data_IF_077705729469
#
_entry.id   IF_077705729469
#
_cell.length_a   1.000
_cell.length_b   1.000
_cell.length_c   1.000
_cell.angle_alpha   90.00
_cell.angle_beta   90.00
_cell.angle_gamma   90.00
#
_symmetry.space_group_name_H-M   'P 1'
#
loop_
_entity.id
_entity.type
_entity.pdbx_description
1 polymer ?
#
# COMPACT_ATOMS: atom_id res chain seq x y z
N UNK A 1 -36.04 -7.01 -45.08
CA UNK A 1 -35.69 -7.85 -44.11
C UNK A 1 -34.29 -6.98 -43.37
N UNK A 2 -35.63 -6.53 -42.18
CA UNK A 2 -33.91 -6.27 -40.56
C UNK A 2 -33.56 -6.85 -40.00
N UNK A 3 -32.22 -6.27 -39.62
CA UNK A 3 -31.12 -7.45 -39.08
C UNK A 3 -31.42 -6.57 -37.22
N UNK A 4 -31.89 -7.39 -37.11
CA UNK A 4 -32.54 -7.24 -35.21
C UNK A 4 -32.59 -8.34 -34.50
N UNK A 5 -32.19 -9.61 -34.91
CA UNK A 5 -31.57 -10.78 -33.85
C UNK A 5 -29.54 -10.82 -33.90
N UNK A 6 -29.64 -9.98 -32.53
CA UNK A 6 -28.75 -10.51 -32.09
C UNK A 6 -28.13 -10.03 -30.70
N UNK A 7 -29.16 -9.19 -29.58
CA UNK A 7 -29.07 -8.89 -28.55
C UNK A 7 -29.46 -9.85 -27.71
N UNK A 8 -29.17 -10.82 -26.91
CA UNK A 8 -30.38 -11.56 -25.97
C UNK A 8 -29.86 -10.70 -24.86
N UNK A 9 -30.82 -9.59 -24.47
CA UNK A 9 -30.28 -9.36 -23.01
C UNK A 9 -29.97 -10.61 -21.96
N UNK A 10 -28.72 -10.28 -21.12
CA UNK A 10 -28.53 -11.09 -20.06
C UNK A 10 -29.74 -11.44 -19.27
N UNK A 11 -30.02 -12.81 -18.71
CA UNK A 11 -31.14 -13.32 -17.51
C UNK A 11 -30.80 -11.96 -16.57
N UNK A 12 -32.22 -11.26 -16.65
CA UNK A 12 -32.66 -10.38 -15.43
C UNK A 12 -31.90 -10.85 -14.20
N UNK A 13 -31.27 -10.12 -13.49
CA UNK A 13 -31.20 -11.09 -12.21
C UNK A 13 -32.04 -10.43 -11.40
N UNK A 14 -32.86 -10.86 -10.36
CA UNK A 14 -33.52 -10.93 -9.50
C UNK A 14 -32.53 -10.67 -8.00
N UNK A 15 -32.43 -9.03 -7.80
CA UNK A 15 -31.84 -8.43 -6.68
C UNK A 15 -31.92 -9.12 -5.33
N UNK A 16 -33.47 -9.77 -5.22
CA UNK A 16 -33.63 -10.58 -4.01
C UNK A 16 -32.81 -11.74 -4.07
N UNK A 17 -32.67 -12.40 -4.94
CA UNK A 17 -31.57 -13.12 -4.70
C UNK A 17 -30.03 -13.19 -4.45
N UNK A 18 -29.86 -12.07 -4.53
CA UNK A 18 -28.64 -11.32 -4.00
C UNK A 18 -28.22 -12.02 -2.68
N UNK A 19 -27.46 -13.04 -2.19
CA UNK A 19 -27.14 -12.80 -0.82
C UNK A 19 -26.96 -11.59 0.00
N UNK A 20 -27.09 -10.91 -0.52
CA UNK A 20 -26.41 -9.65 0.36
C UNK A 20 -26.46 -9.19 1.47
N UNK A 21 -27.73 -9.67 2.03
CA UNK A 21 -28.27 -9.79 3.16
C UNK A 21 -27.58 -10.63 4.24
N UNK A 22 -26.70 -11.33 4.17
CA UNK A 22 -26.34 -12.79 4.64
C UNK A 22 -24.75 -12.24 4.61
N UNK A 23 -24.17 -11.11 4.20
CA UNK A 23 -22.57 -10.45 4.24
C UNK A 23 -22.55 -10.25 5.40
N UNK A 24 -21.52 -11.13 5.95
CA UNK A 24 -20.77 -11.32 7.54
C UNK A 24 -21.78 -12.23 8.41
N UNK A 25 -22.49 -12.95 7.92
CA UNK A 25 -22.92 -14.23 8.84
C UNK A 25 -21.91 -15.74 8.94
N UNK A 26 -22.41 -16.37 9.36
CA UNK A 26 -21.41 -17.60 9.45
C UNK A 26 -22.18 -18.17 7.77
N UNK A 27 -22.88 -17.70 7.54
CA UNK A 27 -23.03 -18.64 6.39
C UNK A 27 -22.31 -18.11 4.97
N UNK A 28 -21.92 -17.36 5.31
CA UNK A 28 -21.37 -15.93 4.18
C UNK A 28 -19.32 -16.45 4.61
N UNK A 29 -19.17 -16.42 6.02
CA UNK A 29 -17.90 -16.92 6.73
C UNK A 29 -17.75 -18.06 5.80
N UNK A 30 -18.61 -19.59 5.91
CA UNK A 30 -18.11 -20.45 5.34
C UNK A 30 -18.15 -20.35 3.64
N UNK A 31 -18.78 -19.74 2.92
CA UNK A 31 -19.22 -19.42 1.95
C UNK A 31 -17.80 -18.59 1.16
N UNK A 32 -16.86 -17.84 1.86
CA UNK A 32 -16.02 -17.25 1.82
C UNK A 32 -14.71 -18.29 1.90
N UNK A 33 -14.99 -19.02 2.69
CA UNK A 33 -13.64 -20.06 2.84
C UNK A 33 -13.93 -21.23 2.44
N UNK A 34 -15.15 -21.46 1.99
CA UNK A 34 -15.25 -22.59 0.40
C UNK A 34 -14.76 -22.41 -1.07
N UNK A 35 -14.59 -20.98 -0.75
CA UNK A 35 -14.20 -20.12 -2.25
C UNK A 35 -12.46 -19.97 -1.84
N UNK A 36 -12.44 -19.34 -0.40
CA UNK A 36 -10.81 -19.87 -0.33
C UNK A 36 -10.02 -20.89 -0.49
N UNK A 37 -10.53 -21.97 0.02
CA UNK A 37 -10.09 -23.55 -0.35
C UNK A 37 -9.82 -23.89 -1.96
N UNK A 38 -10.70 -23.43 -3.02
CA UNK A 38 -10.51 -23.12 -4.45
C UNK A 38 -9.54 -22.51 -4.81
N UNK A 39 -9.45 -21.41 -4.69
CA UNK A 39 -8.49 -20.26 -4.99
C UNK A 39 -6.81 -20.93 -4.94
N UNK A 40 -6.16 -21.05 -6.07
CA UNK A 40 -4.77 -21.51 -6.20
C UNK A 40 -3.96 -20.78 -5.24
N UNK A 41 -4.06 -19.39 -5.10
CA UNK A 41 -2.71 -19.10 -4.69
C UNK A 41 -2.86 -18.79 -2.98
N UNK A 42 -4.05 -19.42 -2.32
CA UNK A 42 -4.37 -20.37 -0.41
C UNK A 42 -3.32 -21.38 -0.50
N UNK A 43 -3.68 -22.13 -1.80
CA UNK A 43 -3.16 -23.95 -1.34
C UNK A 43 -1.75 -24.30 -1.29
N UNK A 44 -0.82 -23.39 -1.40
CA UNK A 44 0.40 -23.24 -1.43
C UNK A 44 1.69 -22.35 -0.51
N UNK A 45 0.57 -21.75 0.91
CA UNK A 45 1.04 -20.92 1.55
C UNK A 45 2.25 -21.51 2.33
N UNK A 46 3.28 -20.91 2.49
CA UNK A 46 4.44 -21.79 3.25
C UNK A 46 4.02 -21.69 4.92
N UNK A 47 4.14 -22.75 5.34
CA UNK A 47 4.09 -23.22 6.95
C UNK A 47 5.16 -22.43 7.91
N UNK A 48 6.15 -21.56 6.88
CA UNK A 48 7.26 -20.69 7.94
C UNK A 48 7.68 -19.65 7.87
N UNK A 49 7.89 -19.01 8.92
CA UNK A 49 8.15 -17.34 9.13
C UNK A 49 8.82 -17.08 7.56
N UNK A 50 8.10 -16.15 7.01
CA UNK A 50 8.52 -15.47 5.66
C UNK A 50 7.70 -14.23 4.63
N UNK A 51 7.67 -14.24 3.97
CA UNK A 51 6.64 -13.32 2.54
C UNK A 51 6.72 -14.25 1.89
N UNK A 52 5.20 -13.56 1.59
CA UNK A 52 4.47 -14.00 0.08
C UNK A 52 3.90 -13.08 0.10
N UNK A 53 4.13 -12.94 -1.83
CA UNK A 53 3.55 -11.56 -2.15
C UNK A 53 2.80 -12.16 -3.71
N UNK A 54 1.80 -11.61 -4.10
CA UNK A 54 0.88 -11.74 -4.90
C UNK A 54 0.08 -10.23 -5.91
N UNK A 55 0.21 -10.21 -6.69
CA UNK A 55 -0.17 -9.11 -7.85
C UNK A 55 -1.54 -9.55 -8.16
N UNK A 56 -2.29 -8.82 -8.06
CA UNK A 56 -3.98 -8.54 -8.88
C UNK A 56 -3.72 -8.51 -10.53
N UNK A 57 -4.07 -9.29 -10.91
CA UNK A 57 -4.31 -9.09 -12.64
C UNK A 57 -5.25 -10.25 -13.30
N UNK A 58 -6.47 -8.99 -13.84
CA UNK A 58 -7.90 -9.38 -14.48
C UNK A 58 -8.67 -10.14 -13.47
N UNK A 59 -8.45 -10.11 -12.12
CA UNK A 59 -9.04 -10.42 -11.07
C UNK A 59 -8.49 -11.75 -10.23
N UNK A 60 -7.48 -11.80 -11.07
CA UNK A 60 -6.84 -13.08 -10.29
C UNK A 60 -5.72 -12.77 -9.21
N UNK A 61 -5.26 -13.92 -8.61
CA UNK A 61 -3.91 -13.55 -7.25
C UNK A 61 -2.96 -14.07 -8.04
N UNK A 62 -2.05 -13.49 -8.21
CA UNK A 62 -0.60 -14.52 -9.24
C UNK A 62 0.11 -14.30 -8.43
N UNK A 63 0.81 -15.32 -8.51
CA UNK A 63 2.11 -15.28 -7.28
C UNK A 63 2.94 -14.00 -8.02
N UNK A 64 3.39 -13.26 -6.74
CA UNK A 64 5.20 -12.52 -7.19
C UNK A 64 6.11 -13.28 -7.18
N UNK A 65 7.25 -13.32 -7.98
CA UNK A 65 8.76 -13.58 -7.99
C UNK A 65 9.52 -13.49 -7.04
N UNK A 66 9.98 -14.20 -6.39
CA UNK A 66 10.68 -13.41 -5.25
C UNK A 66 11.88 -13.08 -4.97
N UNK A 67 12.63 -13.17 -6.93
CA UNK A 67 13.45 -12.00 -6.90
C UNK A 67 13.24 -10.70 -7.19
N UNK A 68 11.92 -10.35 -7.21
CA UNK A 68 11.26 -9.50 -7.24
C UNK A 68 10.35 -8.54 -6.00
N UNK A 69 10.48 -9.54 -4.98
CA UNK A 69 10.37 -8.93 -3.68
C UNK A 69 10.47 -7.40 -3.41
N UNK A 70 9.75 -6.56 -3.09
CA UNK A 70 9.75 -5.18 -2.86
C UNK A 70 9.57 -4.17 -4.18
N UNK A 71 9.55 -5.09 -4.84
CA UNK A 71 9.03 -4.15 -6.43
C UNK A 71 7.32 -4.15 -6.69
N UNK A 72 6.70 -3.15 -6.84
CA UNK A 72 5.12 -2.75 -6.86
C UNK A 72 5.25 -2.05 -8.47
N UNK A 73 4.00 -2.35 -8.93
CA UNK A 73 3.81 -1.18 -9.91
C UNK A 73 2.77 -0.31 -9.24
N UNK A 74 3.01 1.08 -9.86
CA UNK A 74 1.46 2.47 -9.56
C UNK A 74 0.65 2.00 -10.37
N UNK A 75 0.46 1.67 -11.33
CA UNK A 75 -0.57 0.98 -12.11
C UNK A 75 -1.38 -0.43 -11.31
N UNK A 76 -0.92 -0.81 -10.53
CA UNK A 76 -1.34 -2.36 -9.52
C UNK A 76 -1.60 -2.24 -8.40
N UNK A 77 -2.33 -3.12 -8.24
CA UNK A 77 -2.70 -4.08 -6.78
C UNK A 77 -1.84 -5.01 -6.33
N UNK A 78 -1.76 -5.45 -4.95
CA UNK A 78 -0.72 -6.28 -4.51
C UNK A 78 -1.01 -7.11 -3.47
N UNK A 79 -1.04 -8.12 -2.81
CA UNK A 79 -1.28 -8.72 -1.29
C UNK A 79 -0.12 -9.22 -1.19
N UNK A 80 0.12 -8.84 0.06
CA UNK A 80 1.47 -9.17 0.51
C UNK A 80 0.95 -10.11 2.06
N UNK A 81 1.62 -11.32 1.87
CA UNK A 81 1.49 -12.05 3.40
C UNK A 81 2.43 -11.85 4.11
N UNK A 82 2.66 -11.49 5.70
CA UNK A 82 3.46 -11.65 6.61
C UNK A 82 3.54 -12.40 7.86
N UNK A 83 4.24 -14.20 7.17
CA UNK A 83 4.03 -14.30 8.45
C UNK A 83 5.27 -14.57 9.39
N UNK A 84 5.27 -14.67 10.66
CA UNK A 84 6.04 -14.46 11.47
C UNK A 84 5.62 -15.33 12.72
N UNK A 85 6.67 -15.96 14.14
CA UNK A 85 6.39 -16.79 15.02
C UNK A 85 5.62 -15.45 15.94
N UNK A 86 4.49 -16.17 17.17
CA UNK A 86 4.56 -15.43 18.18
C UNK A 86 4.42 -16.65 19.12
N UNK A 87 5.39 -17.29 20.23
CA UNK A 87 5.89 -18.08 21.11
C UNK A 87 5.90 -19.36 20.22
N UNK A 88 5.45 -20.26 19.98
CA UNK A 88 5.20 -21.28 19.35
C UNK A 88 4.04 -21.31 17.89
N UNK A 89 3.45 -20.48 17.99
CA UNK A 89 2.07 -19.94 17.34
C UNK A 89 3.04 -19.09 15.61
N UNK A 90 1.92 -19.61 15.23
CA UNK A 90 2.45 -18.43 13.52
C UNK A 90 1.32 -17.19 13.65
N UNK A 91 1.27 -16.28 13.36
CA UNK A 91 0.38 -14.58 13.31
C UNK A 91 0.84 -14.58 11.45
N UNK A 92 0.01 -13.88 11.37
CA UNK A 92 0.07 -13.20 10.22
C UNK A 92 -0.56 -11.93 10.14
N UNK A 93 0.11 -10.97 8.90
CA UNK A 93 0.00 -9.84 8.66
C UNK A 93 -0.44 -10.11 7.02
N UNK A 94 -1.88 -9.48 6.44
CA UNK A 94 -2.14 -9.19 5.28
C UNK A 94 -2.11 -7.64 5.10
N UNK A 95 -1.36 -7.50 3.88
CA UNK A 95 -1.45 -6.21 3.57
C UNK A 95 -1.87 -5.83 2.27
N UNK A 96 -3.23 -5.29 1.74
CA UNK A 96 -3.46 -4.77 0.71
C UNK A 96 -2.95 -3.71 -0.09
N UNK A 97 -1.66 -3.70 -1.16
CA UNK A 97 -0.90 -2.15 -1.56
C UNK A 97 -1.59 -1.72 -2.58
N UNK A 98 -2.18 -0.47 -2.49
CA UNK A 98 -2.77 -0.06 -3.79
C UNK A 98 -1.87 0.78 -4.41
N UNK A 99 -1.71 1.00 -5.57
CA UNK A 99 -0.83 1.80 -7.12
C UNK A 99 -1.56 2.87 -6.89
N UNK A 100 -0.40 4.08 -7.16
CA UNK A 100 -1.31 5.29 -7.36
C UNK A 100 -2.20 5.83 -8.53
N UNK A 101 -2.43 4.85 -9.38
CA UNK A 101 -2.70 4.61 -10.84
C UNK A 101 -3.81 3.48 -10.76
N UNK A 102 -4.00 2.34 -9.89
CA UNK A 102 -4.58 0.98 -9.73
C UNK A 102 -5.52 1.24 -9.89
N UNK A 103 -6.63 0.43 -11.09
CA UNK A 103 -7.94 0.27 -11.50
C UNK A 103 -9.02 0.28 -10.26
N UNK A 104 -9.92 0.34 -10.86
CA UNK A 104 -10.85 0.13 -9.21
C UNK A 104 -11.34 -1.29 -9.54
N UNK A 105 -11.49 -1.88 -10.04
CA UNK A 105 -11.33 -3.50 -10.41
C UNK A 105 -10.26 -4.06 -9.57
N UNK A 106 -8.95 -3.81 -9.59
CA UNK A 106 -7.81 -4.24 -9.33
C UNK A 106 -7.75 -3.95 -7.67
N UNK A 107 -8.08 -2.38 -7.17
CA UNK A 107 -8.25 -2.38 -5.87
C UNK A 107 -9.53 -2.89 -4.91
N UNK A 108 -10.66 -3.24 -5.35
CA UNK A 108 -11.60 -4.23 -5.31
C UNK A 108 -11.43 -5.54 -4.98
N UNK A 109 -10.71 -6.22 -6.15
CA UNK A 109 -10.27 -7.45 -6.01
C UNK A 109 -9.26 -7.65 -4.98
N UNK A 110 -8.39 -6.79 -4.83
CA UNK A 110 -7.47 -6.78 -3.11
C UNK A 110 -7.85 -6.86 -2.37
N UNK A 111 -9.15 -5.57 -1.91
CA UNK A 111 -9.92 -5.91 -0.75
C UNK A 111 -10.79 -6.96 -0.19
N UNK A 112 -11.33 -7.81 -1.49
CA UNK A 112 -11.89 -8.97 -1.41
C UNK A 112 -11.44 -10.05 -0.97
N UNK A 113 -10.20 -10.29 -2.13
CA UNK A 113 -9.10 -10.95 -1.82
C UNK A 113 -8.58 -11.53 -0.47
N UNK A 114 -8.19 -10.06 0.21
CA UNK A 114 -7.39 -10.23 1.58
C UNK A 114 -8.39 -10.13 2.70
N UNK A 115 -9.89 -10.16 2.31
CA UNK A 115 -11.03 -10.76 3.02
C UNK A 115 -10.98 -12.51 3.12
N UNK A 116 -10.88 -12.95 1.94
CA UNK A 116 -11.12 -14.38 1.81
C UNK A 116 -9.53 -15.00 2.12
N UNK A 117 -8.45 -14.55 2.00
CA UNK A 117 -7.09 -15.08 2.78
C UNK A 117 -7.29 -14.77 4.31
N UNK A 118 -8.09 -13.93 4.67
CA UNK A 118 -8.28 -14.05 6.40
C UNK A 118 -8.81 -14.62 7.07
N UNK A 119 -9.82 -14.95 5.95
CA UNK A 119 -11.37 -16.40 6.34
C UNK A 119 -10.56 -17.99 6.18
N UNK A 120 -9.39 -17.87 5.09
CA UNK A 120 -8.57 -19.28 5.33
C UNK A 120 -7.97 -18.97 5.82
N UNK A 121 -7.31 -18.53 6.70
CA UNK A 121 -6.85 -18.47 7.98
C UNK A 121 -7.23 -18.26 9.35
N UNK A 122 -8.69 -18.66 9.24
CA UNK A 122 -9.18 -18.76 10.44
C UNK A 122 -9.94 -17.34 11.13
N UNK A 123 -9.73 -16.24 10.49
CA UNK A 123 -10.21 -14.82 10.75
C UNK A 123 -9.15 -14.22 11.73
N UNK A 124 -8.08 -15.22 11.92
CA UNK A 124 -6.17 -14.69 13.21
C UNK A 124 -6.13 -13.35 12.70
N UNK A 125 -5.72 -13.24 11.14
CA UNK A 125 -4.35 -12.27 10.36
C UNK A 125 -5.32 -11.29 10.74
N UNK A 126 -3.94 -9.87 10.71
CA UNK A 126 -4.35 -8.43 11.38
C UNK A 126 -4.45 -7.93 9.55
N UNK A 127 -5.50 -7.29 8.97
CA UNK A 127 -5.77 -6.74 7.60
C UNK A 127 -4.87 -5.22 7.49
N UNK A 128 -4.28 -4.80 6.59
CA UNK A 128 -4.00 -3.44 6.18
C UNK A 128 -4.05 -2.95 4.72
N UNK A 129 -4.68 -1.83 4.97
CA UNK A 129 -4.79 -1.03 3.62
C UNK A 129 -3.92 -0.31 3.66
N UNK A 130 -2.98 -0.49 2.39
CA UNK A 130 -1.92 -0.15 2.24
C UNK A 130 -1.80 1.10 0.42
N UNK A 131 -1.51 2.24 1.07
CA UNK A 131 -1.22 3.32 -0.09
C UNK A 131 -0.36 3.54 -0.59
N UNK A 132 0.04 3.66 -2.15
CA UNK A 132 1.36 3.88 -2.42
C UNK A 132 1.84 5.33 -1.86
N UNK A 133 1.07 6.35 -1.84
CA UNK A 133 1.52 7.58 -0.90
C UNK A 133 1.93 7.68 0.25
N UNK A 134 1.60 7.05 0.63
CA UNK A 134 1.41 6.69 2.13
C UNK A 134 1.42 5.31 2.99
N UNK A 135 2.59 4.82 2.52
CA UNK A 135 2.61 3.39 3.02
C UNK A 135 3.13 3.13 4.66
N UNK A 136 2.36 2.31 5.67
CA UNK A 136 2.77 2.52 7.09
C UNK A 136 3.93 1.66 7.24
N UNK A 137 4.87 2.09 8.50
CA UNK A 137 6.08 1.93 8.68
C UNK A 137 6.48 0.48 9.19
N UNK A 138 5.37 -0.37 9.31
CA UNK A 138 5.17 -1.87 9.20
C UNK A 138 5.61 -2.19 7.91
N UNK A 139 4.73 -1.97 7.00
CA UNK A 139 4.77 -2.07 5.46
C UNK A 139 6.02 -2.23 5.00
N UNK A 140 6.86 -1.18 5.44
CA UNK A 140 7.74 -0.67 4.62
C UNK A 140 9.24 -1.53 5.31
N UNK A 141 8.89 -2.03 6.55
CA UNK A 141 9.82 -2.54 7.13
C UNK A 141 9.94 -4.27 6.28
N UNK A 142 9.48 -4.68 5.84
CA UNK A 142 9.35 -5.97 5.62
C UNK A 142 10.03 -5.71 4.47
N UNK A 143 9.98 -5.03 3.69
CA UNK A 143 11.31 -4.55 2.61
C UNK A 143 13.00 -4.09 2.79
N UNK A 144 13.97 -4.70 2.70
CA UNK A 144 15.06 -4.28 2.67
C UNK A 144 15.12 -3.10 1.77
N UNK A 145 14.70 -3.31 0.19
CA UNK A 145 14.31 -2.65 -0.41
C UNK A 145 12.78 -2.41 -1.32
N UNK A 146 12.56 -0.87 -0.89
CA UNK A 146 11.05 -1.04 -1.41
C UNK A 146 11.32 -0.01 -2.65
N UNK A 147 10.74 -0.71 -3.67
CA UNK A 147 10.92 0.07 -5.19
C UNK A 147 9.28 0.24 -5.87
N UNK A 148 9.45 1.63 -5.90
CA UNK A 148 8.07 1.81 -7.19
C UNK A 148 8.34 2.21 -8.54
N UNK A 149 7.48 1.26 -9.39
CA UNK A 149 8.00 1.73 -10.44
C UNK A 149 6.76 2.25 -11.62
N UNK A 150 6.77 2.88 -12.47
CA UNK A 150 5.45 3.50 -13.31
C UNK A 150 5.22 2.41 -14.37
N UNK A 151 3.78 1.98 -14.46
CA UNK A 151 3.42 1.14 -15.63
C UNK A 151 2.09 -0.15 -14.19
N UNK A 152 2.41 -0.97 -14.95
CA UNK A 152 1.13 -1.92 -14.70
C UNK A 152 0.73 -2.94 -15.51
N UNK A 153 -0.03 -3.93 -15.39
CA UNK A 153 -0.71 -5.17 -16.10
C UNK A 153 -1.86 -4.05 -16.73
N UNK A 154 -2.91 -4.51 -18.13
CA UNK A 154 -3.80 -3.77 -18.70
C UNK A 154 -5.22 -4.15 -17.58
N UNK A 155 -5.71 -3.29 -17.52
CA UNK A 155 -7.22 -3.69 -16.51
C UNK A 155 -8.22 -4.77 -17.23
N UNK A 156 -9.17 -5.38 -16.04
CA UNK A 156 -9.65 -5.95 -16.72
C UNK A 156 -11.20 -5.44 -17.30
N UNK A 157 -11.29 -4.30 -16.97
CA UNK A 157 -12.50 -3.61 -17.18
C UNK A 157 -12.68 -3.06 -18.46
N UNK A 158 -11.96 -2.56 -19.38
CA UNK A 158 -11.84 -2.22 -20.65
C UNK A 158 -10.90 -2.31 -21.42
N UNK A 159 -10.94 -2.23 -22.46
CA UNK A 159 -9.45 -2.63 -24.15
C UNK A 159 -9.09 -1.29 -24.16
N UNK A 160 -7.50 -1.28 -23.99
CA UNK A 160 -6.94 -0.02 -24.80
C UNK A 160 -5.61 -0.62 -25.30
N UNK A 161 -5.65 -0.36 -26.78
CA UNK A 161 -4.60 -0.61 -27.55
C UNK A 161 -3.36 -0.57 -27.53
N UNK A 162 -2.41 -1.12 -27.99
CA UNK A 162 -1.03 -1.64 -27.54
C UNK A 162 -0.60 -0.12 -27.81
N UNK A 163 0.03 1.06 -26.77
CA UNK A 163 0.97 1.75 -26.79
C UNK A 163 2.76 1.42 -27.61
N UNK A 164 2.88 1.78 -28.44
CA UNK A 164 3.88 1.74 -29.10
C UNK A 164 5.39 1.90 -27.91
N UNK A 165 6.38 1.04 -27.81
CA UNK A 165 7.44 0.85 -27.28
C UNK A 165 7.71 2.21 -27.54
N UNK A 166 7.28 3.91 -26.50
CA UNK A 166 8.13 4.93 -26.25
C UNK A 166 9.49 4.41 -25.87
N UNK A 167 10.66 5.40 -26.31
CA UNK A 167 12.08 5.04 -25.95
C UNK A 167 12.09 5.40 -25.08
N UNK A 168 12.34 4.63 -23.58
CA UNK A 168 12.29 4.01 -22.32
C UNK A 168 13.20 5.25 -22.04
N UNK A 169 12.21 6.60 -21.37
CA UNK A 169 13.58 7.46 -20.63
C UNK A 169 12.74 7.05 -19.30
N UNK A 170 14.00 6.18 -18.46
CA UNK A 170 13.00 6.31 -16.66
C UNK A 170 13.87 7.14 -16.16
N UNK A 171 13.26 7.72 -15.28
CA UNK A 171 14.11 8.55 -14.03
C UNK A 171 13.59 7.86 -12.97
N UNK A 172 14.86 7.44 -12.03
CA UNK A 172 14.66 6.41 -10.63
C UNK A 172 15.31 7.41 -9.79
N UNK A 173 14.52 7.61 -8.57
CA UNK A 173 15.26 8.31 -7.40
C UNK A 173 15.29 7.43 -6.07
N UNK A 174 16.51 7.87 -5.33
CA UNK A 174 17.05 6.75 -4.70
C UNK A 174 17.39 7.79 -3.60
N UNK A 175 16.64 7.20 -2.15
CA UNK A 175 16.82 8.17 -1.16
C UNK A 175 16.63 6.88 0.25
N UNK A 176 16.82 7.38 1.42
CA UNK A 176 16.94 6.95 2.15
C UNK A 176 15.34 7.03 3.25
N UNK A 177 15.07 6.17 3.81
CA UNK A 177 13.69 6.32 4.45
C UNK A 177 13.58 7.17 5.25
N UNK A 178 12.46 8.38 5.83
CA UNK A 178 13.03 9.28 6.74
C UNK A 178 12.55 9.05 7.71
N UNK A 179 11.39 8.19 7.88
CA UNK A 179 10.63 7.62 9.27
C UNK A 179 11.59 6.24 10.33
N UNK A 180 12.20 5.58 9.53
CA UNK A 180 12.66 4.13 9.75
C UNK A 180 14.35 4.30 10.56
N UNK A 181 14.84 4.24 11.46
CA UNK A 181 16.16 4.23 12.22
C UNK A 181 16.93 3.72 11.30
N UNK A 182 16.67 2.87 10.72
CA UNK A 182 17.80 1.44 10.13
C UNK A 182 18.37 2.01 9.03
N UNK A 183 19.64 1.78 8.94
CA UNK A 183 20.73 2.49 8.43
C UNK A 183 20.48 2.48 6.70
N UNK A 184 20.26 1.18 6.44
CA UNK A 184 20.03 0.63 4.91
C UNK A 184 18.42 0.44 4.44
N UNK A 185 17.41 1.22 5.49
CA UNK A 185 16.02 0.93 4.17
C UNK A 185 15.98 2.58 3.72
N UNK A 186 16.27 1.66 2.30
CA UNK A 186 16.26 2.82 1.22
C UNK A 186 15.47 2.30 0.07
N UNK A 187 14.68 3.45 -0.32
CA UNK A 187 13.67 3.61 -1.33
C UNK A 187 13.89 4.02 -2.73
N UNK A 188 13.49 3.04 -3.26
CA UNK A 188 13.70 3.73 -5.23
C UNK A 188 12.68 3.75 -5.62
N UNK A 189 12.30 5.07 -6.32
CA UNK A 189 11.21 5.64 -7.03
C UNK A 189 11.30 5.92 -8.29
N UNK A 190 10.35 5.85 -8.95
CA UNK A 190 10.04 6.03 -10.32
C UNK A 190 9.82 7.53 -10.51
N UNK A 191 10.44 8.46 -10.96
CA UNK A 191 9.85 10.17 -10.60
C UNK A 191 9.74 10.13 -12.65
N UNK A 192 8.74 11.59 -12.52
CA UNK A 192 8.97 12.18 -13.85
C UNK A 192 10.16 12.50 -14.46
N UNK A 193 10.75 11.96 -15.60
CA UNK A 193 12.09 12.28 -16.08
C UNK A 193 12.09 13.66 -16.63
N UNK A 194 11.99 14.65 -15.50
CA UNK A 194 12.40 16.17 -15.73
C UNK A 194 13.34 16.85 -15.01
N UNK A 195 13.93 17.98 -15.12
CA UNK A 195 14.69 18.30 -14.15
C UNK A 195 14.22 18.53 -12.58
N UNK A 196 12.68 19.11 -12.57
CA UNK A 196 12.12 19.26 -11.52
C UNK A 196 12.00 18.17 -10.60
N UNK A 197 12.07 17.20 -11.10
CA UNK A 197 11.96 16.01 -9.86
C UNK A 197 13.46 16.10 -9.24
N UNK A 198 14.61 16.34 -9.51
CA UNK A 198 16.07 16.32 -8.78
C UNK A 198 16.03 17.05 -7.45
N UNK A 199 16.50 16.57 -7.04
CA UNK A 199 17.04 17.04 -5.08
C UNK A 199 18.82 16.86 -5.25
N UNK A 200 19.11 18.23 -4.22
CA UNK A 200 20.62 17.71 -4.14
C UNK A 200 20.67 16.38 -3.44
N UNK A 201 20.03 16.02 -1.91
CA UNK A 201 20.11 15.27 -1.13
C UNK A 201 20.15 13.91 -1.21
N UNK A 202 19.61 13.50 -2.56
CA UNK A 202 19.41 12.27 -3.00
C UNK A 202 19.93 11.04 -4.27
N UNK A 203 19.97 10.35 -4.28
CA UNK A 203 20.86 9.64 -5.57
C UNK A 203 19.68 9.51 -7.07
N UNK A 204 20.24 10.28 -8.17
CA UNK A 204 19.18 9.79 -9.26
C UNK A 204 19.95 8.73 -10.34
N UNK A 205 19.02 7.63 -11.29
CA UNK A 205 19.20 7.22 -12.17
C UNK A 205 18.10 7.52 -13.33
N UNK A 206 19.12 7.70 -14.10
CA UNK A 206 18.57 8.03 -15.77
C UNK A 206 18.64 6.77 -16.47
N UNK A 207 17.74 6.00 -17.12
CA UNK A 207 18.08 5.37 -18.29
C UNK A 207 17.29 5.82 -19.46
N UNK A 208 18.24 6.27 -20.47
CA UNK A 208 17.92 6.25 -21.82
C UNK A 208 17.84 5.48 -22.54
N UNK A 209 17.68 3.99 -22.27
CA UNK A 209 18.04 2.42 -23.20
C UNK A 209 19.38 2.20 -24.03
N UNK A 210 20.27 3.38 -24.20
CA UNK A 210 21.73 3.06 -24.92
C UNK A 210 22.16 3.48 -23.69
N UNK A 211 22.03 3.96 -22.88
CA UNK A 211 23.08 4.88 -21.73
C UNK A 211 21.82 4.51 -20.85
N UNK A 212 22.54 4.64 -18.96
CA UNK A 212 23.00 4.70 -18.04
C UNK A 212 23.30 5.49 -17.32
N UNK A 213 22.41 7.06 -16.93
CA UNK A 213 23.68 8.28 -16.15
C UNK A 213 23.33 7.80 -14.75
N UNK A 214 23.92 7.79 -13.41
CA UNK A 214 24.12 8.18 -12.01
C UNK A 214 24.41 9.41 -11.82
N UNK A 215 23.06 10.29 -11.30
CA UNK A 215 23.56 11.45 -10.55
C UNK A 215 23.67 11.43 -9.37
N UNK A 216 24.50 12.08 -8.74
CA UNK A 216 24.75 12.00 -6.70
C UNK A 216 24.68 13.54 -6.55
N UNK A 217 23.66 13.42 -5.78
CA UNK A 217 23.59 14.83 -5.24
C UNK A 217 24.35 15.28 -4.17
N UNK A 218 24.94 16.90 -3.90
CA UNK A 218 26.06 16.91 -2.82
C UNK A 218 25.79 16.70 -1.73
N UNK A 219 24.30 16.12 -1.49
CA UNK A 219 24.16 15.86 0.24
C UNK A 219 23.76 14.48 0.19
N UNK A 220 23.96 13.57 -1.10
CA UNK A 220 23.26 12.31 -0.86
C UNK A 220 24.56 11.98 -0.13
N UNK A 221 23.74 10.44 0.67
CA UNK A 221 24.81 9.81 1.72
C UNK A 221 25.04 8.49 1.10
N UNK A 222 26.52 7.90 1.36
CA UNK A 222 27.31 6.75 1.10
C UNK A 222 25.94 5.49 0.62
N UNK A 223 25.26 5.12 1.51
CA UNK A 223 24.17 4.15 1.25
C UNK A 223 23.63 4.06 0.21
N UNK A 224 22.90 5.72 -0.30
CA UNK A 224 22.25 6.13 -1.24
C UNK A 224 22.66 5.41 -2.39
N UNK A 225 24.24 6.15 -2.94
CA UNK A 225 25.02 5.87 -4.17
C UNK A 225 25.62 3.96 -3.60
N UNK A 226 25.41 3.37 -2.74
CA UNK A 226 25.63 1.86 -2.88
C UNK A 226 24.37 0.87 -3.35
N UNK A 227 23.42 2.18 -2.84
CA UNK A 227 22.11 1.31 -3.35
C UNK A 227 21.98 1.43 -4.87
N UNK A 228 21.96 2.87 -5.71
CA UNK A 228 22.04 3.30 -7.10
C UNK A 228 23.17 2.09 -7.93
N UNK A 229 24.81 1.86 -6.91
CA UNK A 229 25.09 0.82 -7.38
C UNK A 229 24.77 -0.87 -7.90
N UNK A 230 24.00 -0.51 -6.96
CA UNK A 230 22.91 -1.95 -7.12
C UNK A 230 22.35 -2.04 -8.19
N UNK A 231 21.50 -0.86 -8.22
CA UNK A 231 20.37 -0.96 -9.08
C UNK A 231 20.83 -0.91 -10.44
N UNK A 232 22.06 0.14 -10.56
CA UNK A 232 22.34 0.15 -11.87
C UNK A 232 23.29 -1.78 -12.22
N UNK A 233 23.79 -2.06 -11.74
CA UNK A 233 24.10 -3.64 -11.62
C UNK A 233 22.84 -4.45 -12.48
N UNK A 234 21.59 -4.45 -11.34
CA UNK A 234 20.92 -5.44 -11.66
C UNK A 234 19.94 -4.57 -13.72
N UNK A 235 19.92 -3.42 -13.39
CA UNK A 235 19.89 -3.18 -14.87
C UNK A 235 20.75 -3.60 -16.20
N UNK A 236 21.82 -3.41 -15.83
CA UNK A 236 22.74 -4.15 -17.11
C UNK A 236 23.04 -5.34 -16.91
N UNK A 237 22.75 -6.23 -16.12
CA UNK A 237 23.03 -7.51 -16.27
C UNK A 237 22.24 -8.55 -17.16
N UNK A 238 21.01 -7.66 -17.64
CA UNK A 238 20.40 -8.32 -19.30
C UNK A 238 20.81 -7.60 -20.39
N UNK A 239 21.84 -6.61 -20.07
CA UNK A 239 22.53 -5.42 -21.33
C UNK A 239 23.68 -4.91 -21.03
N UNK A 240 24.61 -5.16 -22.19
CA UNK A 240 25.75 -4.54 -22.35
C UNK A 240 25.62 -2.83 -22.21
N UNK A 241 25.37 -2.43 -21.54
CA UNK A 241 25.29 -0.53 -21.30
C UNK A 241 26.28 -0.13 -21.09
N UNK A 242 26.70 1.20 -21.06
CA UNK A 242 27.62 2.29 -20.74
C UNK A 242 26.76 3.12 -19.41
N UNK A 243 27.57 3.13 -18.96
CA UNK A 243 26.83 3.58 -17.70
C UNK A 243 27.82 4.84 -17.05
N UNK A 244 27.70 5.85 -16.53
CA UNK A 244 28.08 7.05 -16.55
C UNK A 244 27.61 7.65 -14.80
N UNK A 245 28.87 7.99 -13.98
CA UNK A 245 28.25 8.38 -13.19
C UNK A 245 28.86 9.73 -12.63
N UNK A 246 27.41 10.85 -12.50
CA UNK A 246 27.88 12.19 -12.32
C UNK A 246 27.99 13.03 -10.88
N UNK A 247 28.98 13.63 -10.08
CA UNK A 247 28.74 14.32 -8.85
C UNK A 247 28.32 15.52 -9.25
N UNK A 248 26.91 15.83 -8.53
CA UNK A 248 26.76 17.70 -8.92
C UNK A 248 27.39 18.53 -8.79
N UNK A 249 28.70 18.06 -8.07
CA UNK A 249 30.07 19.04 -8.04
C UNK A 249 30.79 19.07 -8.84
N UNK A 250 30.54 18.32 -9.62
CA UNK A 250 31.52 18.58 -11.11
C UNK A 250 30.69 19.23 -12.16
N UNK A 251 31.34 20.16 -13.05
CA UNK A 251 31.14 21.09 -14.32
C UNK A 251 30.40 20.11 -15.28
N UNK A 252 30.50 18.82 -15.20
CA UNK A 252 29.85 18.04 -16.40
C UNK A 252 28.37 17.87 -15.97
N UNK A 253 27.87 17.32 -14.46
CA UNK A 253 27.34 17.31 -14.37
C UNK A 253 25.83 17.94 -14.84
N UNK A 254 25.95 19.31 -15.69
CA UNK A 254 25.03 20.07 -16.31
C UNK A 254 24.59 19.13 -17.14
N UNK A 255 25.48 17.88 -17.82
CA UNK A 255 24.72 17.47 -19.12
C UNK A 255 23.61 16.57 -18.82
N UNK A 256 23.51 15.67 -17.34
CA UNK A 256 22.18 15.53 -16.92
C UNK A 256 21.13 16.53 -16.40
N UNK A 257 21.18 17.29 -16.19
CA UNK A 257 20.13 18.47 -15.89
C UNK A 257 19.40 18.54 -17.49
N UNK A 258 20.55 19.06 -18.73
CA UNK A 258 20.11 18.87 -19.98
C UNK A 258 19.35 17.78 -20.23
N UNK A 259 19.81 16.84 -20.17
CA UNK A 259 18.98 15.43 -20.52
C UNK A 259 17.87 15.43 -20.18
N UNK A 260 17.24 16.22 -19.14
CA UNK A 260 16.07 16.42 -18.19
C UNK A 260 15.42 17.45 -18.98
N UNK A 261 15.50 18.14 -20.33
CA UNK A 261 14.73 19.55 -20.22
C UNK A 261 15.28 21.18 -19.22
N UNK A 262 16.41 21.07 -18.52
CA UNK A 262 17.01 22.12 -17.22
C UNK A 262 17.83 22.86 -18.13
N UNK A 263 17.67 22.89 -19.79
CA UNK A 263 19.17 23.69 -20.50
C UNK A 263 19.18 25.02 -19.45
N UNK A 264 18.30 25.70 -19.03
CA UNK A 264 18.57 26.85 -18.61
C UNK A 264 18.83 27.24 -16.97
N UNK A 265 19.04 25.91 -16.53
CA UNK A 265 18.53 25.51 -14.52
C UNK A 265 20.04 25.15 -14.72
N UNK A 266 20.67 26.13 -13.34
CA UNK A 266 21.74 25.70 -13.28
C UNK A 266 21.85 24.47 -11.72
N UNK A 267 22.93 23.42 -11.81
CA UNK A 267 22.42 22.21 -11.06
C UNK A 267 22.78 22.46 -9.38
N UNK A 268 23.64 23.62 -9.25
CA UNK A 268 23.27 23.96 -7.65
C UNK A 268 22.44 24.46 -7.31
N UNK A 269 21.10 24.06 -7.42
CA UNK A 269 19.55 24.85 -6.92
C UNK A 269 18.87 24.17 -7.20
N UNK A 270 18.24 22.62 -7.09
CA UNK A 270 17.75 21.44 -7.31
C UNK A 270 17.26 20.80 -6.24
N UNK A 271 15.83 21.49 -6.03
CA UNK A 271 15.11 21.14 -5.08
C UNK A 271 13.34 20.31 -5.03
N UNK A 272 13.69 18.80 -4.98
CA UNK A 272 12.07 18.79 -5.39
C UNK A 272 11.47 17.81 -3.99
N UNK A 273 10.42 17.53 -3.37
CA UNK A 273 9.84 16.68 -2.66
C UNK A 273 10.21 15.54 -2.85
N UNK A 274 10.27 14.51 -2.04
CA UNK A 274 10.70 13.12 -1.93
C UNK A 274 9.24 12.66 -2.72
N UNK A 275 9.08 11.31 -2.99
CA UNK A 275 7.61 10.58 -3.28
C UNK A 275 7.04 10.07 -2.84
N UNK A 276 5.82 10.34 -2.03
CA UNK A 276 5.60 9.49 -1.04
C UNK A 276 5.64 10.19 0.37
N UNK A 277 4.75 10.43 1.33
CA UNK A 277 4.65 10.83 2.53
C UNK A 277 4.72 10.07 3.70
N UNK A 278 5.86 9.71 4.35
CA UNK A 278 6.50 9.16 5.08
C UNK A 278 6.42 9.80 6.25
N UNK A 279 5.60 8.59 7.52
CA UNK A 279 5.84 9.29 8.69
C UNK A 279 7.22 9.72 9.06
N UNK A 280 7.37 11.19 9.92
CA UNK A 280 8.45 11.75 9.78
C UNK A 280 8.49 12.29 11.33
N UNK A 281 9.55 11.61 12.04
CA UNK A 281 10.00 11.19 13.65
C UNK A 281 10.35 12.40 14.03
N UNK A 282 9.30 13.86 13.70
CA UNK A 282 9.67 14.96 14.11
C UNK A 282 9.02 15.31 15.51
N UNK A 283 9.44 16.76 16.51
CA UNK A 283 8.41 17.08 17.44
C UNK A 283 7.28 17.78 17.00
N UNK A 284 7.14 18.28 15.85
CA UNK A 284 6.50 19.11 15.14
C UNK A 284 5.38 19.01 14.21
N UNK A 285 4.91 18.05 14.68
CA UNK A 285 3.67 17.63 13.79
C UNK A 285 2.83 17.80 14.76
N UNK A 286 1.41 18.59 14.36
CA UNK A 286 0.62 18.51 15.22
C UNK A 286 -0.39 17.46 15.38
N UNK A 287 0.20 16.63 15.94
CA UNK A 287 -0.50 15.53 16.12
C UNK A 287 -1.99 15.34 16.45
N UNK A 288 -2.73 15.41 15.70
CA UNK A 288 -4.21 15.24 15.59
C UNK A 288 -4.50 14.02 17.08
N UNK A 289 -5.60 14.66 18.04
CA UNK A 289 -5.68 14.34 18.99
C UNK A 289 -6.29 12.91 19.00
N UNK A 290 -5.93 11.97 19.69
CA UNK A 290 -5.92 10.70 19.64
C UNK A 290 -7.78 9.92 19.58
N UNK A 291 -8.73 9.37 18.84
CA UNK A 291 -10.18 9.54 19.44
C UNK A 291 -10.22 8.31 19.25
N UNK A 292 -10.99 7.55 20.13
CA UNK A 292 -11.80 6.71 20.19
C UNK A 292 -12.95 6.56 19.85
N UNK A 293 -13.65 5.75 18.99
CA UNK A 293 -14.61 5.60 18.81
C UNK A 293 -15.34 4.47 18.94
N UNK A 294 -16.89 3.93 19.27
CA UNK A 294 -17.42 2.46 19.42
C UNK A 294 -18.56 2.68 17.97
N UNK A 295 -18.42 1.74 17.04
CA UNK A 295 -19.37 1.09 16.18
C UNK A 295 -20.27 -0.22 17.08
N UNK A 296 -21.74 0.79 17.45
CA UNK A 296 -22.57 -0.81 18.20
C UNK A 296 -23.75 -0.66 17.53
N UNK A 297 -24.23 -1.45 17.57
CA UNK A 297 -25.52 -1.74 17.26
C UNK A 297 -26.65 -2.24 18.75
N UNK A 298 -26.51 -2.11 19.43
CA UNK A 298 -26.95 -2.43 21.16
C UNK A 298 -28.36 -1.64 20.79
N UNK A 299 -28.27 -0.21 20.64
CA UNK A 299 -29.09 0.40 20.74
C UNK A 299 -30.49 -0.12 20.32
N UNK A 300 -30.59 -0.78 19.19
CA UNK A 300 -31.61 -1.28 18.17
C UNK A 300 -31.31 -0.95 16.91
N UNK A 301 -30.44 0.57 16.64
CA UNK A 301 -30.19 0.93 15.75
C UNK A 301 -27.90 1.08 15.87
N UNK A 302 -27.49 0.71 14.59
CA UNK A 302 -26.17 1.12 14.35
C UNK A 302 -25.52 2.57 14.82
N UNK A 303 -25.07 2.95 15.84
CA UNK A 303 -24.22 3.88 16.20
C UNK A 303 -22.92 4.01 16.08
N UNK A 304 -22.47 5.63 16.28
CA UNK A 304 -21.06 5.15 15.76
C UNK A 304 -20.67 6.60 16.72
N UNK A 305 -20.38 6.44 18.16
CA UNK A 305 -20.04 7.47 18.86
C UNK A 305 -18.37 7.63 19.58
N UNK A 306 -18.43 8.66 19.79
CA UNK A 306 -17.02 8.95 20.32
C UNK A 306 -16.68 8.90 21.97
N UNK A 307 -16.01 8.00 22.16
CA UNK A 307 -15.67 7.20 23.44
C UNK A 307 -14.82 7.82 24.54
N UNK A 308 -13.51 8.20 23.64
CA UNK A 308 -12.22 9.11 23.95
C UNK A 308 -12.06 9.98 23.22
N UNK A 309 -11.69 11.15 23.56
CA UNK A 309 -11.18 12.28 22.85
C UNK A 309 -10.02 12.74 23.67
N UNK A 310 -8.10 12.65 23.40
CA UNK A 310 -6.84 12.33 23.75
C UNK A 310 -7.00 12.23 25.21
N UNK A 311 -7.66 11.67 25.39
CA UNK A 311 -7.76 10.56 26.98
C UNK A 311 -6.41 9.09 26.67
N UNK A 312 -5.82 8.91 27.62
CA UNK A 312 -5.18 7.21 27.53
C UNK A 312 -6.42 6.38 27.48
N UNK A 313 -6.02 5.49 26.25
CA UNK A 313 -7.22 4.25 26.31
C UNK A 313 -6.08 3.00 26.84
N UNK A 314 -7.08 1.60 26.97
CA UNK A 314 -6.30 0.54 26.77
C UNK A 314 -6.66 -0.59 27.02
N UNK A 315 -6.73 -1.85 26.84
CA UNK A 315 -7.26 -2.91 26.26
C UNK A 315 -8.90 -3.20 27.00
N UNK A 316 -9.06 -2.92 28.56
CA UNK A 316 -10.18 -2.45 28.82
C UNK A 316 -11.53 -1.68 28.34
N UNK A 317 -10.86 -0.81 27.69
CA UNK A 317 -11.96 0.09 27.04
C UNK A 317 -12.77 0.03 26.00
N UNK A 318 -12.21 -1.64 25.04
CA UNK A 318 -12.33 -2.45 23.97
C UNK A 318 -13.97 -3.61 24.66
N UNK A 319 -14.76 -3.32 24.24
CA UNK A 319 -15.78 -3.90 24.58
C UNK A 319 -16.06 -5.18 23.52
N UNK A 320 -15.87 -6.80 23.89
CA UNK A 320 -15.87 -7.88 23.34
C UNK A 320 -17.27 -7.95 22.17
N UNK A 321 -17.95 -7.27 22.78
CA UNK A 321 -19.37 -7.34 21.80
C UNK A 321 -19.79 -5.89 20.81
N UNK A 322 -18.00 -5.11 20.33
CA UNK A 322 -18.46 -4.30 19.62
C UNK A 322 -17.72 -4.40 18.37
N UNK A 323 -17.34 -3.35 17.88
CA UNK A 323 -16.26 -2.38 16.99
C UNK A 323 -16.09 -1.09 17.39
N UNK A 324 -14.40 -1.10 17.27
CA UNK A 324 -14.07 0.19 17.83
C UNK A 324 -12.80 0.81 16.48
N UNK A 325 -13.37 1.90 16.72
CA UNK A 325 -12.28 2.80 15.58
C UNK A 325 -11.47 3.71 16.60
N UNK A 326 -9.95 3.67 16.87
CA UNK A 326 -9.01 4.28 17.24
C UNK A 326 -8.06 4.38 16.68
N UNK A 327 -8.49 6.02 16.51
CA UNK A 327 -7.19 6.51 15.68
C UNK A 327 -6.01 7.80 16.62
N UNK A 328 -4.77 7.36 16.42
CA UNK A 328 -3.46 7.59 16.54
C UNK A 328 -2.78 8.90 15.91
N UNK A 329 -3.64 9.47 14.79
CA UNK A 329 -3.22 10.87 14.06
C UNK A 329 -2.68 10.18 12.62
N UNK A 330 -1.80 9.61 12.77
CA UNK A 330 -1.14 8.67 11.51
C UNK A 330 -1.42 7.51 11.37
N UNK A 331 -2.19 7.21 11.92
CA UNK A 331 -2.96 5.85 11.34
C UNK A 331 -4.33 5.67 12.05
N UNK A 332 -5.32 5.00 11.33
CA UNK A 332 -6.50 4.25 11.94
C UNK A 332 -6.91 2.72 11.92
N UNK A 333 -7.14 2.43 13.76
CA UNK A 333 -7.04 1.24 13.62
C UNK A 333 -8.24 0.82 14.26
N UNK A 334 -8.74 -0.33 13.75
CA UNK A 334 -10.04 -0.96 13.76
C UNK A 334 -9.56 -2.28 14.62
N UNK A 335 -10.72 -2.23 15.83
CA UNK A 335 -10.63 -3.53 16.51
C UNK A 335 -11.95 -4.15 16.96
N UNK A 336 -11.88 -5.45 16.54
CA UNK A 336 -13.41 -5.99 16.16
C UNK A 336 -13.51 -7.54 17.40
N UNK A 337 -14.41 -6.80 17.90
CA UNK A 337 -14.53 -7.66 19.06
C UNK A 337 -15.33 -9.04 18.62
N UNK A 338 -14.81 -9.97 19.40
CA UNK A 338 -15.77 -11.33 18.90
C UNK A 338 -17.25 -11.73 19.10
N UNK A 339 -17.49 -11.32 19.93
CA UNK A 339 -18.85 -10.84 20.07
C UNK A 339 -19.48 -9.72 18.97
N UNK A 340 -18.91 -9.11 18.62
CA UNK A 340 -19.50 -8.19 17.42
C UNK A 340 -20.66 -8.63 16.52
N UNK A 341 -21.51 -7.95 16.20
CA UNK A 341 -22.65 -8.17 15.32
C UNK A 341 -22.24 -8.23 13.86
N UNK A 342 -22.85 -9.13 12.94
CA UNK A 342 -22.43 -9.05 11.86
C UNK A 342 -23.01 -7.75 10.30
N UNK A 343 -23.66 -7.15 11.68
CA UNK A 343 -24.08 -5.48 10.64
C UNK A 343 -22.71 -4.67 11.12
N UNK A 344 -22.42 -4.66 12.52
CA UNK A 344 -20.97 -4.25 12.62
C UNK A 344 -19.46 -4.64 12.08
N UNK A 345 -19.45 -5.74 11.77
CA UNK A 345 -18.40 -6.63 11.11
C UNK A 345 -18.55 -6.02 9.49
N UNK A 346 -19.71 -5.83 9.25
CA UNK A 346 -20.12 -5.85 7.73
C UNK A 346 -19.44 -4.41 7.74
N UNK A 347 -19.98 -3.43 8.29
CA UNK A 347 -20.14 -1.76 8.46
C UNK A 347 -18.80 -1.05 8.69
N UNK A 348 -17.57 -1.82 9.48
CA UNK A 348 -16.65 -1.57 9.52
C UNK A 348 -15.35 -0.44 8.70
N UNK A 349 -15.38 -0.74 7.33
CA UNK A 349 -14.86 -0.42 6.52
C UNK A 349 -15.43 0.86 5.86
N UNK A 350 -16.77 0.84 5.80
CA UNK A 350 -17.59 1.93 5.22
C UNK A 350 -17.51 3.01 6.27
N UNK A 351 -17.53 2.46 7.58
CA UNK A 351 -17.36 3.66 8.16
C UNK A 351 -16.12 4.20 8.49
N UNK A 352 -14.56 3.53 8.84
CA UNK A 352 -13.79 4.22 8.57
C UNK A 352 -13.44 4.92 7.33
N UNK A 353 -13.79 4.50 6.23
CA UNK A 353 -13.82 5.26 5.15
C UNK A 353 -14.54 6.74 5.17
N UNK A 354 -15.96 6.44 6.09
CA UNK A 354 -17.02 7.63 5.82
C UNK A 354 -15.46 8.99 7.03
N UNK A 355 -15.16 8.19 7.91
CA UNK A 355 -14.67 9.11 9.22
C UNK A 355 -13.48 9.83 8.59
N UNK A 356 -12.69 9.04 7.75
CA UNK A 356 -11.52 9.56 7.25
C UNK A 356 -12.08 10.77 6.55
N UNK A 357 -13.29 10.45 5.42
CA UNK A 357 -13.79 12.06 4.68
C UNK A 357 -14.26 13.28 5.42
N UNK A 358 -14.52 12.69 6.95
CA UNK A 358 -15.13 13.73 7.87
C UNK A 358 -14.13 14.61 8.02
N UNK A 359 -12.52 13.91 8.52
CA UNK A 359 -11.64 14.44 8.83
C UNK A 359 -11.53 15.29 7.62
N UNK A 360 -11.21 15.21 6.29
CA UNK A 360 -11.20 15.68 4.98
C UNK A 360 -11.98 16.99 4.60
N UNK A 361 -13.17 16.59 5.12
CA UNK A 361 -13.68 17.86 5.07
C UNK A 361 -13.83 18.78 6.22
N UNK A 362 -13.60 18.77 7.75
CA UNK A 362 -13.88 19.98 8.54
C UNK A 362 -11.69 20.67 8.53
N UNK A 363 -11.05 20.29 7.11
CA UNK A 363 -10.07 21.05 7.11
C UNK A 363 -8.62 20.60 7.97
N UNK A 364 -9.27 19.49 9.05
CA UNK A 364 -8.02 19.16 9.93
C UNK A 364 -7.14 18.60 9.29
N UNK A 365 -7.29 17.81 8.39
CA UNK A 365 -6.31 17.27 7.22
C UNK A 365 -7.17 17.46 5.83
N UNK A 366 -5.94 18.09 4.93
CA UNK A 366 -6.59 17.96 3.42
C UNK A 366 -5.76 17.02 3.12
N UNK A 367 -5.31 15.52 3.83
CA UNK A 367 -4.88 14.57 2.77
C UNK A 367 -5.56 13.28 4.29
N UNK A 368 -6.41 13.53 4.58
CA UNK A 368 -6.68 12.36 5.67
C UNK A 368 -7.27 11.19 4.72
N UNK A 369 -7.70 11.56 3.47
CA UNK A 369 -7.96 9.74 2.51
C UNK A 369 -6.62 8.86 1.91
N UNK A 370 -5.43 9.30 2.90
CA UNK A 370 -4.46 8.67 2.43
C UNK A 370 -3.95 7.55 3.82
N UNK A 371 -4.83 8.13 4.52
CA UNK A 371 -4.62 7.56 6.61
C UNK A 371 -4.63 5.92 6.31
N UNK A 372 -3.70 5.17 6.37
CA UNK A 372 -3.53 3.92 6.58
C UNK A 372 -4.52 3.44 7.54
N UNK A 373 -5.54 2.23 6.90
CA UNK A 373 -6.24 1.65 7.90
C UNK A 373 -5.76 0.11 8.70
N UNK A 374 -5.72 -0.07 9.82
CA UNK A 374 -5.62 -1.55 10.48
C UNK A 374 -6.41 -2.25 10.85
N UNK A 375 -6.92 -3.01 10.59
CA UNK A 375 -8.19 -4.30 10.82
C UNK A 375 -7.53 -5.11 11.83
N UNK A 376 -7.96 -5.56 13.39
CA UNK A 376 -7.21 -6.52 13.83
C UNK A 376 -8.79 -7.02 15.16
N UNK A 377 -8.37 -8.49 14.87
CA UNK A 377 -9.25 -9.24 15.56
C UNK A 377 -9.26 -9.30 17.30
N UNK A 378 -10.23 -9.23 18.09
CA UNK A 378 -10.25 -9.80 19.16
C UNK A 378 -9.30 -10.97 20.08
N UNK A 379 -8.15 -11.08 20.75
CA UNK A 379 -7.59 -12.06 20.33
C UNK A 379 -6.35 -12.58 19.92
N UNK A 380 -6.40 -11.43 18.73
CA UNK A 380 -5.18 -12.16 17.45
C UNK A 380 -5.11 -10.35 17.66
N UNK A 381 -4.73 -9.69 18.75
CA UNK A 381 -3.85 -8.38 18.63
C UNK A 381 -2.35 -8.31 18.07
N UNK A 382 -2.51 -7.64 17.36
CA UNK A 382 -0.77 -7.77 16.70
C UNK A 382 -0.15 -6.96 17.88
N UNK A 383 1.62 -7.03 17.65
CA UNK A 383 2.55 -6.25 18.38
C UNK A 383 2.37 -4.64 18.21
N UNK A 384 1.77 -4.50 16.55
CA UNK A 384 2.02 -2.71 16.27
C UNK A 384 0.56 -2.44 17.08
N UNK A 385 -0.39 -3.20 17.06
CA UNK A 385 -1.65 -2.56 17.87
C UNK A 385 -1.43 -2.65 19.47
N UNK A 386 -0.86 -3.37 20.04
CA UNK A 386 -0.60 -2.97 20.96
C UNK A 386 0.32 -2.35 21.62
N UNK A 387 1.70 -1.67 20.83
CA UNK A 387 2.23 -0.88 21.02
C UNK A 387 1.21 0.85 20.63
N UNK A 388 0.50 0.39 20.22
CA UNK A 388 -0.51 1.66 19.91
C UNK A 388 -1.61 2.42 20.92
N UNK A 389 -2.06 0.82 21.70
CA UNK A 389 -2.46 1.18 23.09
C UNK A 389 -1.58 1.59 24.21
N UNK A 390 -0.84 1.38 23.82
CA UNK A 390 0.34 1.45 25.41
C UNK A 390 1.64 3.01 25.75
N UNK A 391 0.82 3.87 24.46
CA UNK A 391 1.14 5.18 24.77
C UNK A 391 0.16 6.52 25.12
#
# INVERSE_FOLDING_TARGET
MAPHEGLVNPKEYDIKDSNVELIGSDLDHRVKYNSAQTEPAWQNIPQEPGLTIWRIENFQVIPWPKEKTGQFYDGDSFIVLHTYKVGDELAHDIFFWLGSKTTQDEAGVAAYKTVELDEFLHGAATQHREVQQHPSDEFLALFRNYAVRSGGVRSGFTHVEPQERKEVLTLLRIFKHPGIARLDSLIVYEVEPTWKSLDESDVFVLDKGNKIWVWQGKKCSPMEKAKAAQVVNDMTLAKHVDVEVLSQLESRSKIFVDLLGGRDVAPSTLEAPRPGRFAKRGPDESVRSRKLFRLSDASGKLSFDLVKDGERFDRSDLDGNDVFLYDTGNRLWVWQGSGASAGEKAMWLKVAQFYVRKIQESQESSEAYLTPISKVAQGHESPAFLKALSV
#
